data_IF_310057948908
#
_entry.id   IF_310057948908
#
_cell.length_a   1.000
_cell.length_b   1.000
_cell.length_c   1.000
_cell.angle_alpha   90.00
_cell.angle_beta   90.00
_cell.angle_gamma   90.00
#
_symmetry.space_group_name_H-M   'P 1'
#
loop_
_entity.id
_entity.type
_entity.pdbx_description
1 polymer ?
#
# COMPACT_ATOMS: atom_id res chain seq x y z
N UNK A 1 -28.13 -31.00 -18.99
CA UNK A 1 -28.08 -29.21 -18.78
C UNK A 1 -27.43 -29.48 -17.41
N UNK A 2 -26.26 -28.86 -17.53
CA UNK A 2 -25.27 -28.51 -16.18
C UNK A 2 -26.19 -27.08 -15.63
N UNK A 3 -26.49 -27.35 -14.44
CA UNK A 3 -26.94 -26.05 -13.25
C UNK A 3 -25.65 -25.29 -12.38
N UNK A 4 -26.09 -24.15 -13.51
CA UNK A 4 -25.04 -23.12 -12.47
C UNK A 4 -25.01 -23.30 -11.42
N UNK A 5 -23.42 -23.29 -10.77
CA UNK A 5 -23.19 -23.22 -9.49
C UNK A 5 -22.76 -21.64 -8.89
N UNK A 6 -23.23 -21.29 -7.99
CA UNK A 6 -22.98 -20.02 -7.38
C UNK A 6 -21.80 -20.46 -6.18
N UNK A 7 -20.76 -19.50 -6.15
CA UNK A 7 -20.29 -19.18 -4.99
C UNK A 7 -19.76 -17.81 -4.07
N UNK A 8 -20.81 -17.65 -2.94
CA UNK A 8 -21.02 -16.71 -2.46
C UNK A 8 -19.50 -15.82 -2.15
N UNK A 9 -19.14 -14.43 -2.07
CA UNK A 9 -18.48 -13.76 -1.23
C UNK A 9 -18.39 -13.51 0.42
N UNK A 10 -17.48 -14.27 1.26
CA UNK A 10 -17.81 -14.50 2.73
C UNK A 10 -17.16 -13.42 3.19
N UNK A 11 -16.73 -12.92 2.67
CA UNK A 11 -15.83 -11.40 3.39
C UNK A 11 -16.17 -10.39 3.99
N UNK A 12 -16.08 -10.10 5.09
CA UNK A 12 -16.86 -8.85 5.84
C UNK A 12 -16.13 -7.73 5.24
N UNK A 13 -15.14 -7.79 4.65
CA UNK A 13 -15.08 -6.48 4.41
C UNK A 13 -14.91 -6.45 2.50
N UNK A 14 -15.25 -5.06 2.36
CA UNK A 14 -16.22 -4.90 0.58
C UNK A 14 -14.65 -4.88 -0.18
N UNK A 15 -14.83 -5.68 -1.27
CA UNK A 15 -13.76 -5.41 -1.83
C UNK A 15 -14.18 -5.77 -3.82
N UNK A 16 -13.26 -5.22 -4.22
CA UNK A 16 -13.36 -5.08 -5.59
C UNK A 16 -12.37 -6.20 -6.55
N UNK A 17 -13.44 -6.97 -7.37
CA UNK A 17 -12.62 -7.23 -8.53
C UNK A 17 -11.71 -6.61 -9.32
N UNK A 18 -10.13 -6.59 -9.76
CA UNK A 18 -9.11 -6.10 -10.61
C UNK A 18 -9.18 -6.37 -11.47
N UNK A 19 -8.86 -7.85 -11.32
CA UNK A 19 -8.57 -8.70 -12.92
C UNK A 19 -9.13 -10.35 -12.62
N UNK A 20 -9.41 -10.88 -13.34
CA UNK A 20 -9.71 -12.35 -13.62
C UNK A 20 -9.29 -12.68 -14.79
N UNK A 21 -7.83 -14.03 -14.72
CA UNK A 21 -7.20 -14.94 -15.49
C UNK A 21 -7.84 -15.97 -16.02
N UNK A 22 -8.08 -16.40 -16.85
CA UNK A 22 -8.42 -17.61 -17.14
C UNK A 22 -6.78 -18.78 -17.06
N UNK A 23 -6.71 -19.28 -16.21
CA UNK A 23 -5.68 -20.58 -16.78
C UNK A 23 -6.02 -21.95 -16.60
N UNK A 24 -4.56 -22.43 -18.11
CA UNK A 24 -4.89 -23.58 -18.18
C UNK A 24 -4.25 -24.34 -17.14
N UNK A 25 -5.04 -25.50 -17.42
CA UNK A 25 -4.53 -27.27 -16.66
C UNK A 25 -2.93 -26.80 -17.04
N UNK A 26 -2.07 -27.30 -16.51
CA UNK A 26 -0.50 -27.99 -16.66
C UNK A 26 -0.25 -28.68 -17.47
N UNK A 27 -1.46 -29.99 -17.44
CA UNK A 27 -1.61 -30.89 -18.45
C UNK A 27 -2.27 -30.87 -19.63
N UNK A 28 -2.60 -30.07 -20.12
CA UNK A 28 -3.63 -29.80 -20.82
C UNK A 28 -4.34 -30.40 -20.91
N UNK A 29 -5.28 -30.52 -20.42
CA UNK A 29 -6.61 -31.29 -20.43
C UNK A 29 -7.74 -30.35 -20.66
N UNK A 30 -8.39 -30.47 -21.60
CA UNK A 30 -9.47 -29.20 -22.53
C UNK A 30 -10.37 -29.41 -21.09
N UNK A 31 -10.86 -30.09 -19.93
CA UNK A 31 -11.99 -30.11 -19.30
C UNK A 31 -11.76 -29.37 -18.30
N UNK A 32 -10.38 -28.91 -17.71
CA UNK A 32 -10.15 -27.98 -16.21
C UNK A 32 -9.92 -26.76 -16.89
N UNK A 33 -11.04 -26.04 -16.50
CA UNK A 33 -10.51 -24.43 -16.54
C UNK A 33 -10.56 -23.48 -15.43
N UNK A 34 -9.21 -23.54 -14.99
CA UNK A 34 -8.93 -22.58 -13.60
C UNK A 34 -9.18 -20.98 -13.68
N UNK A 35 -9.98 -20.44 -12.86
CA UNK A 35 -10.39 -18.98 -12.92
C UNK A 35 -9.59 -18.28 -11.48
N UNK A 36 -8.51 -17.72 -11.89
CA UNK A 36 -7.35 -16.68 -10.98
C UNK A 36 -8.21 -14.84 -10.79
N UNK A 37 -8.54 -15.16 -9.56
CA UNK A 37 -9.76 -13.73 -9.52
C UNK A 37 -8.45 -12.62 -8.42
N UNK A 38 -7.76 -11.58 -8.74
CA UNK A 38 -7.22 -11.00 -8.22
C UNK A 38 -8.30 -9.83 -7.35
N UNK A 39 -8.35 -9.63 -6.41
CA UNK A 39 -9.30 -8.85 -5.36
C UNK A 39 -9.06 -7.96 -4.86
N UNK A 40 -8.93 -6.76 -4.88
CA UNK A 40 -8.96 -5.36 -3.88
C UNK A 40 -9.18 -4.78 -2.85
N UNK A 41 -9.13 -4.61 -2.51
CA UNK A 41 -9.22 -4.01 -0.36
C UNK A 41 -8.87 -3.03 -0.53
N UNK A 42 -9.57 -2.24 -0.24
CA UNK A 42 -9.08 -0.82 0.58
C UNK A 42 -8.91 -0.52 2.28
N UNK A 43 -7.80 -0.45 2.66
CA UNK A 43 -7.03 -0.90 3.95
C UNK A 43 -6.33 0.76 4.59
N UNK A 44 -7.13 1.49 5.24
CA UNK A 44 -6.02 2.37 5.61
C UNK A 44 -6.09 2.22 6.93
N UNK A 45 -4.50 3.09 7.58
CA UNK A 45 -3.72 3.16 8.12
C UNK A 45 -4.65 3.47 9.54
N UNK A 46 -4.04 2.50 10.58
CA UNK A 46 -4.74 2.37 12.21
C UNK A 46 -3.51 2.28 13.12
N UNK A 47 -3.47 3.36 14.32
CA UNK A 47 -2.66 3.22 14.96
C UNK A 47 -2.25 1.42 15.63
N UNK A 48 -0.86 1.61 15.53
CA UNK A 48 -0.08 0.23 15.89
C UNK A 48 0.46 -0.48 14.31
N UNK A 49 -0.11 -0.17 13.13
CA UNK A 49 0.15 -0.30 11.97
C UNK A 49 2.04 -0.21 11.94
N UNK A 50 2.98 -1.03 11.72
CA UNK A 50 4.23 -1.00 10.74
C UNK A 50 4.15 -0.24 9.60
N UNK A 51 5.16 0.47 9.87
CA UNK A 51 5.71 0.76 8.16
C UNK A 51 7.13 1.29 8.29
N UNK A 52 7.73 0.64 7.03
CA UNK A 52 8.88 1.25 6.83
C UNK A 52 9.30 1.65 5.94
N UNK A 53 10.68 2.86 5.69
CA UNK A 53 10.95 3.06 4.39
C UNK A 53 11.93 1.55 3.69
N UNK A 54 12.96 2.44 2.75
CA UNK A 54 13.38 1.12 1.16
C UNK A 54 14.28 1.42 2.12
N UNK A 55 15.10 1.74 3.15
CA UNK A 55 16.16 2.34 3.28
C UNK A 55 16.10 1.01 4.90
N UNK A 56 15.20 -0.09 5.41
CA UNK A 56 15.11 -0.32 6.74
C UNK A 56 14.85 0.68 7.91
N UNK A 57 14.70 1.63 7.71
CA UNK A 57 13.77 2.47 8.94
C UNK A 57 12.54 2.15 9.34
N UNK A 58 12.29 0.99 10.13
CA UNK A 58 10.79 0.39 10.79
C UNK A 58 9.97 1.45 11.59
N UNK A 59 9.10 1.82 11.61
CA UNK A 59 8.21 2.59 12.91
C UNK A 59 6.99 2.32 13.19
N UNK A 60 6.82 1.74 14.19
CA UNK A 60 4.91 1.90 14.12
C UNK A 60 4.36 3.08 14.05
N UNK A 61 3.06 3.21 13.74
CA UNK A 61 1.96 4.33 14.08
C UNK A 61 1.66 4.42 15.38
N UNK A 62 2.07 5.56 15.72
CA UNK A 62 1.59 6.06 17.18
C UNK A 62 0.51 6.75 16.87
N UNK A 63 -0.08 8.21 16.14
CA UNK A 63 -0.85 9.11 16.66
C UNK A 63 -1.52 9.43 14.95
N UNK A 64 -2.97 9.37 15.28
CA UNK A 64 -3.22 10.06 13.71
C UNK A 64 -3.91 11.46 14.08
N UNK A 65 -3.41 12.29 13.92
CA UNK A 65 -3.43 13.85 14.16
C UNK A 65 -4.46 13.94 12.44
N UNK A 66 -5.76 15.17 13.44
CA UNK A 66 -6.60 15.58 12.29
C UNK A 66 -5.79 16.70 11.25
N UNK A 67 -6.46 16.88 10.33
CA UNK A 67 -5.49 17.26 9.18
C UNK A 67 -5.49 18.98 9.43
N UNK A 68 -6.17 19.46 10.38
CA UNK A 68 -6.09 20.88 10.80
C UNK A 68 -5.26 20.88 11.56
N UNK A 69 -4.40 20.07 12.63
CA UNK A 69 -3.70 20.37 13.33
C UNK A 69 -2.46 19.80 12.82
N UNK A 70 -2.27 19.73 11.28
CA UNK A 70 -0.62 18.94 10.72
C UNK A 70 0.17 20.62 10.24
N UNK A 71 1.30 20.77 10.14
CA UNK A 71 1.65 21.85 9.36
C UNK A 71 1.67 21.59 7.78
N UNK A 72 1.78 22.59 7.09
CA UNK A 72 1.06 22.70 5.86
C UNK A 72 2.29 23.85 5.41
N UNK A 73 2.41 24.03 3.50
CA UNK A 73 3.08 25.25 3.02
C UNK A 73 2.27 26.18 2.21
N UNK A 74 3.25 27.41 2.40
CA UNK A 74 2.10 28.32 1.41
C UNK A 74 1.44 27.95 0.50
N UNK A 75 1.51 26.85 -0.21
CA UNK A 75 0.90 26.64 -1.37
C UNK A 75 -0.24 25.40 -0.88
N UNK A 76 -0.52 25.28 0.32
CA UNK A 76 -1.52 24.60 0.70
C UNK A 76 -1.49 22.59 0.91
N UNK A 77 -0.13 22.47 0.80
CA UNK A 77 -0.01 20.99 0.76
C UNK A 77 0.16 20.27 2.45
N UNK A 78 0.04 19.80 2.58
CA UNK A 78 -0.11 18.88 4.32
C UNK A 78 0.76 17.05 3.96
N UNK A 79 1.46 17.56 4.86
CA UNK A 79 2.13 16.28 4.72
C UNK A 79 1.21 15.09 5.58
N UNK A 80 1.82 13.79 4.68
CA UNK A 80 0.90 12.47 4.94
C UNK A 80 1.31 11.75 6.38
N UNK A 81 2.62 12.24 6.49
CA UNK A 81 3.32 10.89 7.35
C UNK A 81 4.64 11.86 8.08
N UNK A 82 4.30 11.92 9.50
CA UNK A 82 5.71 12.63 10.43
C UNK A 82 6.46 11.72 11.07
N UNK A 83 7.68 11.80 10.12
CA UNK A 83 8.84 11.08 11.50
C UNK A 83 9.30 11.77 12.37
N UNK A 84 9.90 11.23 13.59
CA UNK A 84 11.35 11.43 14.20
C UNK A 84 12.23 11.28 13.23
N UNK A 85 12.80 12.62 13.36
CA UNK A 85 14.61 12.66 13.14
C UNK A 85 15.59 12.11 13.82
N UNK A 86 14.99 11.70 14.60
CA UNK A 86 16.38 10.93 15.70
C UNK A 86 16.71 9.67 15.65
N UNK A 87 16.28 9.02 14.83
CA UNK A 87 16.17 8.05 14.31
C UNK A 87 17.61 7.82 12.90
N UNK A 88 17.51 8.45 12.42
CA UNK A 88 19.00 8.91 11.49
C UNK A 88 19.98 8.37 12.08
N UNK A 89 20.86 9.54 13.01
CA UNK A 89 22.09 9.34 13.30
C UNK A 89 22.57 7.38 14.09
N UNK A 90 21.17 7.64 15.11
CA UNK A 90 21.50 6.03 15.00
C UNK A 90 21.33 4.98 14.60
N UNK A 91 20.77 4.76 13.61
CA UNK A 91 20.62 3.97 12.63
C UNK A 91 21.29 3.98 10.82
N UNK A 92 22.35 5.39 10.94
CA UNK A 92 22.98 5.76 9.89
C UNK A 92 22.06 5.44 8.64
N UNK A 93 21.39 5.99 8.38
CA UNK A 93 20.41 5.83 7.35
C UNK A 93 20.36 6.71 6.69
N UNK A 94 21.37 7.46 6.13
CA UNK A 94 21.81 8.66 5.20
C UNK A 94 20.82 8.54 3.80
N UNK A 95 21.05 7.85 3.39
CA UNK A 95 20.48 7.40 2.11
C UNK A 95 18.93 7.29 1.99
N UNK A 96 18.24 7.83 3.22
CA UNK A 96 16.79 8.27 3.47
C UNK A 96 16.58 9.33 3.25
N UNK A 97 17.46 10.39 3.69
CA UNK A 97 17.63 11.41 3.63
C UNK A 97 18.15 12.07 2.00
N UNK A 98 18.86 11.06 1.43
CA UNK A 98 19.34 11.40 -0.32
C UNK A 98 18.16 11.58 -1.21
N UNK A 99 17.40 10.54 -0.36
CA UNK A 99 16.43 10.08 -1.37
C UNK A 99 15.17 10.52 -1.51
N UNK A 100 14.98 11.55 0.01
CA UNK A 100 14.21 12.45 -0.39
C UNK A 100 14.51 13.73 -1.00
N UNK A 101 15.45 13.90 -0.79
CA UNK A 101 16.00 15.05 -1.47
C UNK A 101 16.16 14.73 -2.90
N UNK A 102 16.46 13.75 -3.62
CA UNK A 102 16.31 13.94 -5.09
C UNK A 102 14.98 13.23 -5.70
N UNK A 103 14.03 12.68 -4.75
CA UNK A 103 12.52 12.71 -4.85
C UNK A 103 12.19 13.85 -4.87
N UNK A 104 12.07 15.46 -3.88
CA UNK A 104 11.59 16.35 -4.01
C UNK A 104 11.91 16.98 -5.56
N UNK A 105 13.29 16.47 -5.55
CA UNK A 105 13.75 17.87 -6.65
C UNK A 105 13.69 17.08 -8.16
N UNK A 106 13.34 15.92 -8.28
CA UNK A 106 11.88 15.28 -9.63
C UNK A 106 11.12 15.65 -9.53
N UNK A 107 10.36 15.55 -8.41
CA UNK A 107 9.50 15.91 -8.74
C UNK A 107 8.70 17.68 -9.29
N UNK A 108 9.95 18.82 -8.67
CA UNK A 108 9.77 19.52 -9.12
C UNK A 108 10.25 20.22 -10.30
N UNK A 109 11.52 19.81 -10.90
CA UNK A 109 11.99 19.57 -11.75
C UNK A 109 11.45 18.56 -13.38
N UNK A 110 10.41 17.47 -12.93
CA UNK A 110 10.41 16.39 -13.96
C UNK A 110 11.28 15.23 -13.94
#
# INVERSE_FOLDING_TARGET
>A
MAKPKYTSFKDSEPARIESVRLMGDEKGGANNVNFGYTIRYERNPVIGDKFSSRHGQKGVLSVLWPQEDMPFTETGIVPDIIINPHAFPSRMTIGMMIESLAGKTGALQG
#
